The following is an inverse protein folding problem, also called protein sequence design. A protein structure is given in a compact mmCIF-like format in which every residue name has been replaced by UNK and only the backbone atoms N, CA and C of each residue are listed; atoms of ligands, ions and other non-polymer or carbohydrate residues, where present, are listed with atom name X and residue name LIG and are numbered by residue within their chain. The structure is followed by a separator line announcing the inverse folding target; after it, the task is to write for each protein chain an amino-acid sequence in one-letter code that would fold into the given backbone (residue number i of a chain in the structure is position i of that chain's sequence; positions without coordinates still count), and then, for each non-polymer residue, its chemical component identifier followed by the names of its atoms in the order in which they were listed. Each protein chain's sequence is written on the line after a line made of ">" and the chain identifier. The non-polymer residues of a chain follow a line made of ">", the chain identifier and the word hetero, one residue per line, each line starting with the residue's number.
data_IF_983758515228
#
_entry.id   IF_983758515228
#
_cell.length_a   1.000
_cell.length_b   1.000
_cell.length_c   1.000
_cell.angle_alpha   90.00
_cell.angle_beta   90.00
_cell.angle_gamma   90.00
#
_symmetry.space_group_name_H-M   'P 1'
#
loop_
_entity.id
_entity.type
_entity.pdbx_description
1 polymer ?
#
# COMPACT_ATOMS: atom_id res chain seq x y z
N UNK A 1 -15.03 24.05 -10.89
CA UNK A 1 -13.58 24.62 -10.11
C UNK A 1 -13.25 24.05 -9.60
N UNK A 2 -13.92 23.82 -8.35
CA UNK A 2 -13.91 22.56 -6.78
C UNK A 2 -13.44 21.86 -7.10
N UNK A 3 -13.51 21.16 -7.96
CA UNK A 3 -13.24 19.63 -8.72
C UNK A 3 -11.77 19.38 -9.14
N UNK A 4 -11.35 20.58 -10.22
CA UNK A 4 -10.02 20.42 -10.32
C UNK A 4 -8.95 20.90 -9.56
N UNK A 5 -9.62 21.70 -8.32
CA UNK A 5 -8.42 21.87 -7.19
C UNK A 5 -8.41 20.86 -6.47
N UNK A 6 -9.13 20.57 -6.24
CA UNK A 6 -9.21 18.74 -5.74
C UNK A 6 -8.44 17.98 -6.36
N UNK A 7 -8.34 17.69 -7.71
CA UNK A 7 -7.72 17.26 -8.26
C UNK A 7 -6.34 16.97 -8.64
N UNK A 8 -5.79 18.48 -8.21
CA UNK A 8 -4.38 19.25 -7.89
C UNK A 8 -3.73 18.90 -6.91
N UNK A 9 -4.76 19.12 -6.04
CA UNK A 9 -4.13 18.84 -4.40
C UNK A 9 -3.69 17.23 -4.55
N UNK A 10 -4.54 16.12 -4.61
CA UNK A 10 -4.42 14.59 -4.58
C UNK A 10 -3.16 14.06 -5.40
N UNK A 11 -3.12 15.16 -6.52
CA UNK A 11 -1.73 14.96 -7.90
C UNK A 11 -0.62 15.72 -7.03
N UNK A 12 -0.35 16.70 -6.84
CA UNK A 12 0.86 16.86 -5.76
C UNK A 12 1.46 16.38 -4.47
N UNK A 13 0.29 15.41 -3.48
CA UNK A 13 0.59 14.63 -2.71
C UNK A 13 1.33 13.33 -3.48
N UNK A 14 0.27 12.62 -4.38
CA UNK A 14 1.14 11.79 -5.30
C UNK A 14 2.51 11.77 -5.81
N UNK A 15 2.78 12.94 -6.28
CA UNK A 15 4.23 13.37 -6.78
C UNK A 15 5.19 13.38 -6.06
N UNK A 16 4.88 13.62 -4.50
CA UNK A 16 6.35 13.30 -3.53
C UNK A 16 7.54 12.25 -3.26
N UNK A 17 6.24 10.87 -3.39
CA UNK A 17 7.26 9.84 -3.52
C UNK A 17 8.22 9.50 -4.64
N UNK A 18 7.96 10.15 -5.58
CA UNK A 18 8.03 9.98 -6.96
C UNK A 18 9.90 11.09 -7.55
N UNK A 19 9.43 11.93 -6.89
CA UNK A 19 10.40 13.08 -7.05
C UNK A 19 11.99 12.16 -6.57
N UNK A 20 12.21 11.89 -5.37
CA UNK A 20 13.78 10.99 -5.20
C UNK A 20 13.49 9.85 -6.29
N UNK A 21 12.91 9.14 -6.61
CA UNK A 21 13.22 8.11 -8.07
C UNK A 21 13.51 8.49 -9.48
N UNK A 22 12.94 10.23 -9.74
CA UNK A 22 12.95 10.37 -10.62
C UNK A 22 14.39 11.14 -10.64
N UNK A 23 15.28 11.61 -9.86
CA UNK A 23 16.22 12.31 -9.59
C UNK A 23 17.58 11.15 -9.24
N UNK A 24 16.88 9.71 -8.85
CA UNK A 24 17.66 8.70 -9.08
C UNK A 24 17.98 8.00 -10.43
N UNK A 25 16.47 8.42 -10.87
CA UNK A 25 17.24 8.01 -12.95
C UNK A 25 17.58 8.63 -13.46
N UNK A 26 17.23 10.14 -13.47
CA UNK A 26 18.31 11.11 -14.10
C UNK A 26 19.51 11.26 -13.72
N UNK A 27 20.05 10.79 -12.46
CA UNK A 27 21.44 11.19 -12.19
C UNK A 27 21.79 9.89 -11.64
N UNK A 28 21.77 9.36 -12.24
CA UNK A 28 22.05 7.82 -11.70
C UNK A 28 23.86 7.44 -11.27
N UNK A 29 24.72 7.82 -12.41
CA UNK A 29 25.90 7.82 -13.04
C UNK A 29 26.93 9.24 -11.51
N UNK A 30 26.05 9.98 -11.67
CA UNK A 30 26.35 10.82 -10.48
C UNK A 30 26.42 10.11 -8.86
N UNK A 31 25.06 9.59 -8.71
CA UNK A 31 24.70 9.04 -7.58
C UNK A 31 25.51 8.13 -6.95
N UNK A 32 25.79 6.67 -8.05
CA UNK A 32 26.49 6.09 -7.85
C UNK A 32 28.29 6.16 -7.51
N UNK A 33 28.59 7.39 -8.70
CA UNK A 33 30.13 7.83 -8.24
C UNK A 33 30.25 8.63 -7.25
N UNK A 34 29.46 9.14 -6.88
CA UNK A 34 29.90 10.77 -5.94
C UNK A 34 29.38 10.82 -4.54
N UNK A 35 28.40 9.56 -4.46
CA UNK A 35 26.87 10.14 -3.75
C UNK A 35 27.08 8.40 -2.82
N UNK A 36 27.26 7.58 -3.47
CA UNK A 36 27.53 6.01 -3.18
C UNK A 36 27.93 5.75 -1.84
N UNK A 37 27.59 5.55 -0.70
CA UNK A 37 29.12 5.10 0.78
C UNK A 37 29.37 3.89 0.49
N UNK A 38 28.83 3.15 -0.37
CA UNK A 38 29.19 1.39 -0.71
C UNK A 38 30.24 1.50 -1.37
N UNK A 39 30.68 2.78 -2.42
CA UNK A 39 31.40 2.33 -3.60
C UNK A 39 32.71 1.55 -3.70
N UNK A 40 33.19 0.95 -2.46
CA UNK A 40 34.73 0.68 -2.60
C UNK A 40 34.28 -0.78 -2.33
N UNK A 41 33.28 -1.45 -2.59
CA UNK A 41 32.36 -2.85 -1.49
C UNK A 41 31.61 -3.15 -2.90
N UNK A 42 32.18 -3.32 -3.83
CA UNK A 42 31.60 -3.77 -5.08
C UNK A 42 30.45 -4.96 -5.00
N UNK A 43 31.10 -6.17 -4.22
CA UNK A 43 30.24 -7.18 -3.64
C UNK A 43 29.01 -7.01 -3.00
N UNK A 44 28.97 -5.55 -2.70
CA UNK A 44 27.37 -5.49 -2.33
C UNK A 44 26.73 -5.33 -3.22
N UNK A 45 27.03 -4.71 -4.81
CA UNK A 45 26.51 -4.61 -5.42
C UNK A 45 25.31 -3.20 -5.35
N UNK A 46 25.56 -2.44 -4.68
CA UNK A 46 24.45 -1.17 -3.76
C UNK A 46 24.30 -0.24 -4.82
N UNK A 47 25.26 0.14 -6.06
CA UNK A 47 24.20 0.71 -7.30
C UNK A 47 23.90 1.84 -7.18
N UNK A 48 24.31 2.72 -5.72
CA UNK A 48 23.51 4.16 -5.40
C UNK A 48 22.33 3.81 -4.14
N UNK A 49 21.86 2.42 -4.19
CA UNK A 49 20.52 2.20 -3.57
C UNK A 49 20.65 2.50 -1.87
N UNK A 50 21.87 2.96 -1.61
CA UNK A 50 22.06 3.38 -0.16
C UNK A 50 21.81 4.82 0.16
N UNK A 51 21.55 5.63 -1.12
CA UNK A 51 21.24 7.39 -1.03
C UNK A 51 20.09 7.17 -1.57
N UNK A 52 19.66 6.36 -2.03
CA UNK A 52 18.04 6.27 -2.41
C UNK A 52 17.49 6.07 -1.35
N UNK A 53 17.72 5.37 -0.59
CA UNK A 53 17.01 4.66 0.88
C UNK A 53 16.64 5.87 1.89
N UNK A 54 17.75 6.53 1.77
CA UNK A 54 18.29 8.01 2.78
C UNK A 54 17.19 8.78 1.98
N UNK A 55 16.90 8.81 1.01
CA UNK A 55 16.10 10.60 0.42
C UNK A 55 15.04 10.07 0.54
N UNK A 56 14.66 8.70 0.25
CA UNK A 56 13.03 7.95 0.45
C UNK A 56 12.25 8.29 1.93
N UNK A 57 13.18 7.88 3.12
CA UNK A 57 12.89 8.03 4.73
C UNK A 57 12.80 9.58 4.86
N UNK A 58 13.29 10.51 4.27
CA UNK A 58 13.06 11.91 4.42
C UNK A 58 11.63 12.23 4.03
N UNK A 59 11.78 11.76 2.99
CA UNK A 59 10.63 12.00 2.29
C UNK A 59 9.36 11.69 3.22
N UNK A 60 9.15 10.28 4.13
CA UNK A 60 8.29 9.55 5.11
C UNK A 60 8.39 10.64 6.19
N UNK A 61 9.82 10.91 6.54
CA UNK A 61 9.62 11.76 7.78
C UNK A 61 9.78 13.53 7.73
N UNK A 62 9.23 13.61 6.98
CA UNK A 62 8.98 15.26 6.32
C UNK A 62 7.38 15.27 6.29
N UNK A 63 7.07 14.35 6.33
CA UNK A 63 5.68 14.25 7.02
C UNK A 63 5.27 14.49 8.42
N UNK A 64 4.57 15.59 8.86
CA UNK A 64 4.49 15.62 10.43
C UNK A 64 4.33 14.13 10.90
N UNK A 65 5.42 14.03 11.48
CA UNK A 65 5.40 12.86 12.80
C UNK A 65 4.25 12.94 13.60
N UNK A 66 3.37 12.68 13.76
CA UNK A 66 2.00 12.46 14.52
C UNK A 66 2.33 12.53 15.87
N UNK A 67 2.93 13.42 16.33
CA UNK A 67 3.28 13.75 17.42
C UNK A 67 1.59 13.50 18.41
N UNK A 68 1.45 12.30 18.31
CA UNK A 68 0.02 12.27 19.21
C UNK A 68 -0.83 13.33 19.21
N UNK A 69 -1.42 14.00 18.11
CA UNK A 69 -2.74 14.20 17.66
C UNK A 69 -2.87 13.07 16.17
N UNK A 70 -3.90 12.57 16.81
CA UNK A 70 -4.80 11.73 16.01
C UNK A 70 -4.92 12.56 14.68
N UNK A 71 -4.47 12.86 13.79
CA UNK A 71 -4.89 13.47 12.53
C UNK A 71 -6.46 12.50 12.10
N UNK A 72 -7.09 12.97 12.25
CA UNK A 72 -8.58 12.27 12.16
C UNK A 72 -8.83 12.33 10.61
N UNK A 73 -8.31 11.52 9.52
CA UNK A 73 -8.19 10.62 8.13
C UNK A 73 -9.14 10.31 7.94
N UNK A 74 -10.11 9.51 8.69
CA UNK A 74 -11.68 9.56 8.72
C UNK A 74 -12.32 10.38 7.93
N UNK A 75 -12.33 11.98 8.12
CA UNK A 75 -13.46 12.71 7.86
C UNK A 75 -12.78 13.35 7.01
N UNK A 76 -11.36 13.00 6.47
CA UNK A 76 -10.53 13.37 4.95
C UNK A 76 -10.97 12.25 4.11
N UNK A 77 -11.47 11.03 4.47
CA UNK A 77 -11.77 9.88 3.71
C UNK A 77 -13.03 9.82 3.53
N UNK A 78 -13.97 10.35 4.77
CA UNK A 78 -15.21 10.50 4.21
C UNK A 78 -15.77 11.67 3.43
N UNK A 79 -14.91 12.52 2.85
CA UNK A 79 -15.61 14.00 1.81
C UNK A 79 -14.98 12.77 0.24
N UNK A 80 -14.45 11.99 0.48
CA UNK A 80 -14.30 11.10 -0.63
C UNK A 80 -15.14 10.00 -0.90
N UNK A 81 -15.48 9.63 -0.22
CA UNK A 81 -16.56 8.23 -0.48
C UNK A 81 -17.76 9.10 -1.23
N UNK A 82 -17.90 9.05 -2.71
CA UNK A 82 -18.75 9.28 -3.46
C UNK A 82 -20.18 8.41 -3.02
N UNK A 83 -21.29 8.76 -2.35
CA UNK A 83 -22.26 7.76 -2.17
C UNK A 83 -23.05 7.48 -3.27
N UNK A 84 -22.54 7.00 -4.49
CA UNK A 84 -23.02 6.96 -5.40
C UNK A 84 -23.54 4.55 -5.50
N UNK A 85 -24.97 4.57 -4.94
CA UNK A 85 -25.16 3.07 -5.01
C UNK A 85 -24.76 2.23 -5.95
N UNK A 86 -24.31 1.95 -6.70
CA UNK A 86 -24.61 0.89 -7.85
C UNK A 86 -25.24 -0.06 -7.56
N UNK A 87 -26.60 0.61 -8.58
CA UNK A 87 -27.85 -0.09 -8.36
C UNK A 87 -27.45 -1.24 -9.37
N UNK A 88 -27.29 -2.10 -9.49
CA UNK A 88 -27.51 -4.07 -10.76
C UNK A 88 -28.55 -3.95 -11.34
N UNK A 89 -28.85 -3.43 -12.46
CA UNK A 89 -30.26 -3.94 -13.13
C UNK A 89 -29.64 -5.13 -13.62
N UNK A 90 -30.71 -6.14 -12.87
CA UNK A 90 -30.67 -7.70 -13.30
C UNK A 90 -31.06 -7.51 -14.85
N UNK A 91 -30.80 -7.83 -15.92
CA UNK A 91 -30.77 -7.87 -17.29
C UNK A 91 -31.73 -9.43 -17.51
N UNK A 92 -32.28 -9.93 -16.42
CA UNK A 92 -32.77 -11.38 -16.38
C UNK A 92 -33.82 -10.91 -16.18
N UNK A 93 -34.57 -11.06 -17.36
CA UNK A 93 -36.09 -11.15 -17.74
C UNK A 93 -36.50 -12.52 -18.01
N UNK A 94 -37.36 -12.91 -16.71
CA UNK A 94 -38.31 -13.61 -16.92
C UNK A 94 -37.79 -15.11 -17.44
N UNK A 95 -37.15 -15.81 -16.73
CA UNK A 95 -37.25 -17.22 -15.85
C UNK A 95 -37.75 -17.79 -15.12
N UNK A 96 -39.28 -18.51 -15.11
CA UNK A 96 -39.88 -18.67 -14.54
C UNK A 96 -39.71 -20.46 -14.17
N UNK A 97 -38.52 -20.89 -13.73
CA UNK A 97 -38.65 -22.31 -13.39
C UNK A 97 -38.50 -22.16 -11.76
N UNK A 98 -39.54 -22.37 -10.91
CA UNK A 98 -39.87 -22.69 -9.49
C UNK A 98 -38.91 -24.35 -9.66
N UNK A 99 -37.77 -24.27 -9.63
CA UNK A 99 -36.85 -25.37 -8.66
C UNK A 99 -37.30 -25.36 -7.35
N UNK A 100 -37.47 -26.59 -6.89
CA UNK A 100 -37.77 -26.90 -5.53
C UNK A 100 -36.12 -27.15 -5.13
N UNK A 101 -35.58 -26.16 -4.05
CA UNK A 101 -34.05 -26.09 -3.92
C UNK A 101 -33.95 -27.66 -3.17
N UNK A 102 -33.62 -28.72 -3.87
CA UNK A 102 -33.29 -29.40 -3.18
C UNK A 102 -32.11 -29.29 -2.30
N UNK A 103 -31.29 -28.97 -1.48
CA UNK A 103 -30.69 -28.50 -0.67
C UNK A 103 -29.40 -29.68 -0.29
N UNK A 104 -29.01 -30.39 -1.11
CA UNK A 104 -27.90 -31.47 -0.68
C UNK A 104 -26.50 -30.37 -0.73
N UNK A 105 -26.22 -29.59 0.61
CA UNK A 105 -25.52 -29.10 0.74
C UNK A 105 -24.13 -29.74 0.77
N UNK A 106 -23.05 -30.20 -0.06
CA UNK A 106 -21.96 -30.94 0.56
C UNK A 106 -21.09 -29.63 1.01
N UNK A 107 -21.12 -29.39 2.14
CA UNK A 107 -19.92 -28.71 2.84
C UNK A 107 -18.39 -29.26 2.24
N UNK A 108 -18.05 -29.02 1.20
CA UNK A 108 -16.02 -28.86 0.51
C UNK A 108 -15.44 -28.33 1.96
N UNK A 109 -15.76 -27.57 2.92
CA UNK A 109 -14.62 -27.33 3.75
C UNK A 109 -14.19 -27.99 4.79
N UNK A 110 -12.68 -28.27 4.79
CA UNK A 110 -11.97 -29.17 5.21
C UNK A 110 -10.94 -28.50 5.67
N UNK A 111 -11.13 -27.57 6.70
CA UNK A 111 -10.16 -27.53 7.70
C UNK A 111 -9.31 -27.65 8.71
N UNK A 112 -8.58 -29.15 8.10
CA UNK A 112 -7.27 -29.45 8.68
C UNK A 112 -6.62 -28.50 9.46
N UNK A 113 -7.33 -28.43 10.93
CA UNK A 113 -6.36 -27.71 11.75
C UNK A 113 -5.14 -28.30 12.13
N UNK A 114 -4.05 -27.92 11.38
CA UNK A 114 -2.75 -27.47 11.63
C UNK A 114 -2.45 -26.29 12.35
N UNK A 115 -3.07 -27.05 13.90
CA UNK A 115 -2.63 -25.85 14.59
C UNK A 115 -1.07 -26.05 15.67
N UNK A 116 -0.40 -26.07 14.75
CA UNK A 116 1.08 -26.27 15.44
C UNK A 116 2.39 -25.54 14.94
N UNK A 117 1.83 -24.94 14.02
CA UNK A 117 3.59 -23.80 13.87
C UNK A 117 3.32 -22.48 13.88
N UNK A 118 3.75 -21.79 15.38
CA UNK A 118 3.96 -20.97 15.61
C UNK A 118 3.83 -21.01 17.16
N UNK A 119 4.79 -21.32 18.06
CA UNK A 119 5.38 -21.05 19.47
C UNK A 119 6.44 -20.50 19.42
N UNK A 120 6.46 -18.99 20.13
CA UNK A 120 7.51 -18.60 19.95
C UNK A 120 7.95 -19.42 21.37
N UNK A 121 9.81 -19.23 21.45
CA UNK A 121 10.39 -20.14 22.64
C UNK A 121 10.60 -19.54 23.58
N UNK A 122 9.79 -20.66 24.86
CA UNK A 122 9.39 -20.98 26.36
C UNK A 122 10.32 -21.13 27.15
N UNK A 123 11.37 -20.31 27.07
CA UNK A 123 13.18 -20.14 28.28
C UNK A 123 13.92 -19.21 28.03
N UNK A 124 13.24 -17.64 29.08
CA UNK A 124 14.53 -17.37 29.92
C UNK A 124 15.33 -18.02 30.77
N UNK A 125 16.20 -18.50 30.56
CA UNK A 125 17.05 -18.64 31.47
C UNK A 125 18.08 -18.19 31.48
N UNK A 126 18.54 -17.30 32.71
CA UNK A 126 18.98 -16.67 33.60
C UNK A 126 19.36 -15.18 32.76
#
# INVERSE_FOLDING_TARGET
>A
MKSLISIFIIFTIALRPVLPLLDYALNYDYIVNRLCENRNRPQLDCNGICYLSKELVKVSDSSPKQENSKINISNFIDAFIVNETFTFKSLFDNMTHKVKPSVYYSDFYDFTSQTRIFRPPLVSLF
#
